data_IF_511039548298
#
_entry.id   IF_511039548298
#
_cell.length_a   1.000
_cell.length_b   1.000
_cell.length_c   1.000
_cell.angle_alpha   90.00
_cell.angle_beta   90.00
_cell.angle_gamma   90.00
#
_symmetry.space_group_name_H-M   'P 1'
#
loop_
_entity.id
_entity.type
_entity.pdbx_description
1 polymer ?
#
# COMPACT_ATOMS: atom_id res chain seq x y z
N UNK A 1 24.81 9.47 -29.15
CA UNK A 1 26.42 9.16 -29.61
C UNK A 1 27.40 8.88 -29.44
N UNK A 2 27.90 10.22 -28.98
CA UNK A 2 29.37 10.64 -28.39
C UNK A 2 29.41 9.81 -26.93
N UNK A 3 28.85 10.38 -26.24
CA UNK A 3 28.80 9.37 -24.59
C UNK A 3 28.59 7.75 -24.73
N UNK A 4 28.21 7.19 -25.62
CA UNK A 4 28.52 5.84 -25.62
C UNK A 4 29.59 5.01 -26.53
N UNK A 5 30.80 6.04 -26.99
CA UNK A 5 31.55 5.93 -27.45
C UNK A 5 31.47 5.41 -29.02
N UNK A 6 30.27 5.82 -29.66
CA UNK A 6 29.64 5.60 -30.99
C UNK A 6 30.13 6.56 -31.75
N UNK A 7 30.96 6.04 -33.06
CA UNK A 7 31.55 6.73 -34.62
C UNK A 7 30.90 5.91 -35.33
N UNK A 8 30.40 7.28 -36.34
CA UNK A 8 30.73 7.34 -37.93
C UNK A 8 31.97 6.73 -38.39
N UNK A 9 32.18 6.07 -39.08
CA UNK A 9 33.30 5.76 -39.46
C UNK A 9 33.50 5.79 -41.07
N UNK A 10 34.78 6.27 -41.35
CA UNK A 10 34.54 6.56 -43.16
C UNK A 10 35.66 5.01 -43.58
N UNK A 11 35.88 4.29 -42.94
CA UNK A 11 36.88 2.87 -43.44
C UNK A 11 36.93 2.16 -42.01
N UNK A 12 36.88 0.73 -41.81
CA UNK A 12 37.57 -0.07 -41.27
C UNK A 12 38.60 -0.63 -42.00
N UNK A 13 39.55 -1.15 -41.25
CA UNK A 13 40.93 -2.07 -41.97
C UNK A 13 41.15 -2.98 -40.55
N UNK A 14 41.50 -4.29 -40.95
CA UNK A 14 42.15 -5.29 -40.13
C UNK A 14 42.65 -5.92 -41.08
N UNK A 15 43.38 -7.32 -40.45
CA UNK A 15 43.99 -8.38 -40.69
C UNK A 15 43.32 -9.50 -39.84
N UNK A 16 43.17 -11.05 -40.84
CA UNK A 16 42.48 -12.00 -40.11
C UNK A 16 44.03 -12.61 -39.46
N UNK A 17 43.38 -13.76 -38.27
CA UNK A 17 44.46 -14.42 -38.19
C UNK A 17 45.58 -15.09 -38.71
N UNK A 18 44.88 -15.23 -40.04
CA UNK A 18 45.69 -16.22 -41.23
C UNK A 18 46.35 -15.11 -41.92
N UNK A 19 46.51 -13.65 -41.61
CA UNK A 19 47.42 -12.46 -42.48
C UNK A 19 46.44 -12.20 -43.30
N UNK A 20 45.31 -12.41 -43.69
CA UNK A 20 44.89 -11.63 -44.46
C UNK A 20 44.24 -10.53 -44.24
N UNK A 21 44.18 -9.01 -45.13
CA UNK A 21 44.31 -8.37 -44.93
C UNK A 21 42.74 -8.07 -45.70
N UNK A 22 41.47 -7.28 -44.92
CA UNK A 22 40.63 -7.25 -45.45
C UNK A 22 40.17 -5.51 -44.96
N UNK A 23 38.98 -5.49 -44.85
CA UNK A 23 38.40 -3.67 -45.29
C UNK A 23 37.22 -3.23 -45.38
N UNK A 24 36.40 -2.19 -45.14
CA UNK A 24 35.07 -2.35 -45.38
C UNK A 24 35.40 -0.29 -45.38
N UNK A 25 34.64 -0.24 -46.19
CA UNK A 25 34.35 1.32 -46.72
C UNK A 25 32.94 1.68 -46.78
N UNK A 26 32.64 3.06 -45.66
CA UNK A 26 31.21 3.99 -45.62
C UNK A 26 30.79 4.38 -46.82
N UNK A 27 29.28 3.73 -47.01
CA UNK A 27 28.75 4.76 -48.44
C UNK A 27 27.15 4.88 -47.53
N UNK A 28 26.42 5.84 -48.68
CA UNK A 28 25.07 6.04 -48.47
C UNK A 28 24.84 4.83 -48.22
N UNK A 29 24.86 3.71 -48.93
CA UNK A 29 23.94 2.63 -48.86
C UNK A 29 24.40 1.78 -48.10
N UNK A 30 25.57 1.88 -47.45
CA UNK A 30 26.45 0.94 -46.66
C UNK A 30 27.04 1.70 -45.87
N UNK A 31 26.17 2.23 -44.38
CA UNK A 31 27.17 3.07 -43.57
C UNK A 31 27.57 2.14 -43.01
N UNK A 32 28.67 2.75 -41.92
CA UNK A 32 29.79 1.89 -41.24
C UNK A 32 29.66 2.78 -39.99
N UNK A 33 29.46 2.13 -38.35
CA UNK A 33 29.45 2.22 -37.06
C UNK A 33 30.45 1.81 -36.54
N UNK A 34 31.25 2.41 -35.40
CA UNK A 34 31.85 1.87 -34.73
C UNK A 34 31.68 1.95 -33.18
N UNK A 35 31.26 0.72 -32.27
CA UNK A 35 31.64 0.93 -31.20
C UNK A 35 32.86 1.08 -30.74
N UNK A 36 33.53 2.24 -30.12
CA UNK A 36 35.02 2.23 -29.95
C UNK A 36 35.04 2.32 -28.49
N UNK A 37 36.24 1.42 -28.13
CA UNK A 37 36.38 1.08 -26.82
C UNK A 37 37.80 1.71 -27.07
N UNK A 38 38.31 1.23 -25.36
CA UNK A 38 39.83 1.59 -25.49
C UNK A 38 41.01 0.32 -25.94
N UNK A 39 40.67 -0.71 -26.04
CA UNK A 39 41.23 -1.73 -26.42
C UNK A 39 41.00 -2.69 -27.61
N UNK A 40 39.07 -2.58 -28.06
CA UNK A 40 38.32 -3.10 -28.74
C UNK A 40 37.78 -2.07 -29.27
N UNK A 41 36.74 -2.57 -30.91
CA UNK A 41 35.85 -1.86 -32.02
C UNK A 41 35.17 -3.20 -31.89
N UNK A 42 33.76 -2.57 -31.72
CA UNK A 42 32.23 -3.49 -32.51
C UNK A 42 32.61 -2.58 -33.63
N UNK A 43 32.37 -3.38 -34.80
CA UNK A 43 31.74 -2.67 -36.09
C UNK A 43 30.42 -3.23 -37.07
N UNK A 44 29.56 -2.13 -37.02
CA UNK A 44 28.17 -2.38 -36.96
C UNK A 44 28.16 -1.96 -39.00
N UNK A 45 27.67 -3.00 -39.52
CA UNK A 45 27.18 -2.64 -41.12
C UNK A 45 25.40 -2.76 -41.15
N UNK A 46 24.95 -2.06 -40.77
CA UNK A 46 23.50 -2.47 -40.87
C UNK A 46 22.94 -3.36 -42.04
N UNK A 47 23.50 -2.39 -43.45
CA UNK A 47 22.84 -2.60 -44.72
C UNK A 47 23.89 -4.15 -45.30
N UNK A 48 24.71 -4.49 -44.53
CA UNK A 48 25.50 -5.69 -45.43
C UNK A 48 25.43 -6.71 -44.52
N UNK A 49 25.55 -7.82 -45.36
CA UNK A 49 25.65 -9.74 -45.34
C UNK A 49 26.53 -9.90 -44.09
N UNK A 50 27.99 -9.28 -43.74
CA UNK A 50 28.60 -9.14 -42.46
C UNK A 50 27.96 -8.05 -42.06
N UNK A 51 27.27 -8.31 -40.91
CA UNK A 51 26.51 -7.18 -40.25
C UNK A 51 27.46 -6.80 -39.26
N UNK A 52 28.10 -7.70 -38.44
CA UNK A 52 28.95 -6.69 -37.55
C UNK A 52 30.53 -7.82 -37.74
N UNK A 53 31.50 -6.82 -37.11
CA UNK A 53 32.84 -7.28 -37.21
C UNK A 53 33.74 -6.93 -35.92
N UNK A 54 34.63 -7.33 -35.22
CA UNK A 54 35.15 -7.10 -33.88
C UNK A 54 36.96 -6.75 -34.17
N UNK A 55 37.26 -5.63 -33.91
CA UNK A 55 38.94 -5.77 -33.77
C UNK A 55 39.26 -5.24 -32.36
N UNK A 56 40.61 -6.00 -32.36
CA UNK A 56 40.97 -5.69 -30.74
C UNK A 56 40.55 -6.78 -29.96
N UNK A 57 40.94 -6.67 -28.77
CA UNK A 57 41.09 -7.51 -27.23
C UNK A 57 39.66 -7.27 -26.53
N UNK A 58 38.15 -7.98 -27.15
CA UNK A 58 37.42 -8.02 -26.40
C UNK A 58 37.71 -8.41 -25.25
N UNK A 59 36.40 -7.33 -24.11
CA UNK A 59 37.11 -8.42 -22.77
C UNK A 59 35.98 -9.26 -22.45
N UNK A 60 36.33 -10.42 -21.45
CA UNK A 60 35.38 -11.66 -20.85
C UNK A 60 34.02 -11.74 -21.22
N UNK A 61 33.60 -10.49 -20.31
CA UNK A 61 32.14 -9.63 -20.20
C UNK A 61 31.72 -8.69 -20.87
N UNK A 62 31.59 -8.69 -22.39
CA UNK A 62 30.79 -7.87 -22.80
C UNK A 62 29.85 -6.61 -22.24
N UNK A 63 30.05 -5.56 -22.03
CA UNK A 63 28.88 -5.12 -21.57
C UNK A 63 28.94 -3.88 -22.32
N UNK A 64 27.82 -3.23 -22.96
CA UNK A 64 27.25 -1.61 -23.32
C UNK A 64 26.63 -1.05 -22.15
N UNK A 65 26.40 0.22 -22.55
CA UNK A 65 25.74 1.38 -21.28
C UNK A 65 26.02 1.48 -20.04
N UNK A 66 27.11 0.78 -19.60
CA UNK A 66 26.88 0.61 -18.09
C UNK A 66 27.53 1.49 -17.47
N UNK A 67 28.86 2.39 -18.14
CA UNK A 67 29.31 3.30 -17.96
C UNK A 67 28.38 4.64 -17.69
N UNK A 68 27.27 4.73 -18.24
CA UNK A 68 26.53 5.72 -18.22
C UNK A 68 25.07 5.71 -17.62
N UNK A 69 25.14 4.90 -17.07
CA UNK A 69 24.15 4.38 -15.90
C UNK A 69 24.46 5.47 -14.64
N UNK A 70 23.53 5.67 -13.67
CA UNK A 70 23.62 6.55 -12.63
C UNK A 70 23.83 5.70 -11.20
N UNK A 71 24.25 6.25 -10.31
CA UNK A 71 24.49 5.61 -9.38
C UNK A 71 23.28 4.65 -8.46
N UNK A 72 22.26 5.35 -8.66
CA UNK A 72 20.81 5.02 -8.03
C UNK A 72 19.96 5.62 -9.45
N UNK A 73 18.67 5.07 -9.39
CA UNK A 73 18.03 5.10 -10.16
C UNK A 73 16.39 4.53 -9.95
N UNK A 74 15.04 4.59 -10.59
CA UNK A 74 13.99 3.60 -10.40
C UNK A 74 13.89 2.61 -11.61
N UNK A 75 14.17 2.93 -12.74
CA UNK A 75 14.50 1.82 -13.61
C UNK A 75 15.46 1.56 -14.75
N UNK A 76 15.69 0.57 -14.97
CA UNK A 76 16.67 -0.31 -15.92
C UNK A 76 16.40 -1.16 -16.80
N UNK A 77 16.41 -1.07 -17.88
CA UNK A 77 16.44 -2.17 -19.07
C UNK A 77 17.58 -2.68 -19.89
N UNK A 78 17.44 -3.74 -19.66
CA UNK A 78 18.55 -4.57 -20.47
C UNK A 78 17.75 -5.31 -21.88
N UNK A 79 18.79 -4.92 -22.68
CA UNK A 79 18.34 -5.34 -24.29
C UNK A 79 19.21 -6.15 -24.88
N UNK A 80 17.98 -6.63 -26.30
CA UNK A 80 19.30 -7.64 -27.07
C UNK A 80 20.97 -6.74 -27.72
N UNK A 81 21.05 -5.56 -27.79
CA UNK A 81 21.87 -4.92 -28.55
C UNK A 81 22.14 -3.47 -28.12
N UNK A 82 23.20 -3.19 -28.93
CA UNK A 82 23.62 -1.59 -28.72
C UNK A 82 22.87 -0.50 -29.23
N UNK A 83 22.29 -1.07 -30.42
CA UNK A 83 21.29 0.05 -30.87
C UNK A 83 20.08 0.25 -30.13
N UNK A 84 19.64 -0.60 -29.36
CA UNK A 84 18.25 -0.91 -28.71
C UNK A 84 18.60 0.39 -27.02
N UNK A 85 19.97 -0.42 -26.76
CA UNK A 85 20.33 1.13 -25.87
C UNK A 85 20.45 2.14 -25.74
N UNK A 86 20.81 2.51 -27.17
CA UNK A 86 20.68 4.15 -27.70
C UNK A 86 19.84 4.81 -27.79
N UNK A 87 18.18 3.70 -28.08
CA UNK A 87 17.29 4.26 -29.10
C UNK A 87 16.14 4.99 -27.04
N UNK A 88 16.94 3.92 -26.32
CA UNK A 88 16.50 4.01 -25.47
C UNK A 88 16.78 5.42 -24.52
N UNK A 89 17.98 5.53 -24.68
CA UNK A 89 18.74 6.27 -24.21
C UNK A 89 18.24 8.08 -24.57
N UNK A 90 17.99 7.97 -25.96
CA UNK A 90 17.35 8.88 -26.72
C UNK A 90 16.49 9.21 -26.23
N UNK A 91 15.39 8.50 -25.62
CA UNK A 91 14.27 8.87 -25.05
C UNK A 91 14.10 9.11 -23.34
N UNK A 92 15.39 8.98 -22.71
CA UNK A 92 15.45 8.81 -21.18
C UNK A 92 15.53 8.23 -20.20
N UNK A 93 15.38 6.88 -21.37
CA UNK A 93 15.79 5.49 -20.08
C UNK A 93 16.96 5.24 -19.95
N UNK A 94 17.07 4.82 -19.15
CA UNK A 94 18.52 3.97 -18.48
C UNK A 94 18.35 2.34 -19.43
N UNK A 95 19.42 1.87 -20.26
CA UNK A 95 19.67 0.76 -20.49
C UNK A 95 21.09 0.37 -20.57
N UNK A 96 20.67 -0.99 -20.44
CA UNK A 96 22.51 -1.83 -20.94
C UNK A 96 22.00 -3.41 -21.68
N UNK A 97 23.31 -3.82 -22.15
CA UNK A 97 23.28 -4.98 -23.22
C UNK A 97 24.45 -5.43 -22.78
N UNK A 98 24.25 -7.32 -23.08
CA UNK A 98 25.39 -8.23 -22.92
C UNK A 98 25.75 -8.77 -23.78
N UNK A 99 25.76 -7.86 -25.28
CA UNK A 99 26.40 -8.10 -27.08
C UNK A 99 24.81 -9.12 -27.42
N UNK A 100 24.49 -9.92 -27.09
CA UNK A 100 23.37 -10.29 -27.21
C UNK A 100 22.46 -10.58 -26.69
N UNK A 101 20.74 -11.23 -26.78
CA UNK A 101 19.91 -12.08 -25.90
C UNK A 101 20.26 -13.08 -25.26
N UNK A 102 21.08 -13.90 -25.93
CA UNK A 102 22.04 -15.37 -25.83
C UNK A 102 22.88 -15.44 -25.08
N UNK A 103 23.73 -14.08 -24.89
CA UNK A 103 24.45 -13.87 -24.12
C UNK A 103 24.39 -14.49 -22.75
N UNK A 104 25.48 -15.41 -21.95
CA UNK A 104 25.22 -15.42 -20.42
C UNK A 104 25.57 -14.25 -19.70
N UNK A 105 24.95 -14.37 -18.52
CA UNK A 105 24.87 -13.16 -17.58
C UNK A 105 25.41 -13.77 -16.37
N UNK A 106 26.49 -13.32 -15.66
CA UNK A 106 26.64 -13.42 -14.48
C UNK A 106 25.31 -12.89 -13.03
N UNK A 107 25.44 -13.64 -12.07
CA UNK A 107 24.53 -13.53 -11.03
C UNK A 107 24.45 -12.11 -10.55
N UNK A 108 26.03 -12.02 -10.18
CA UNK A 108 26.28 -11.04 -9.21
C UNK A 108 26.45 -9.59 -10.12
N UNK A 109 26.55 -9.62 -10.91
CA UNK A 109 26.10 -8.32 -12.75
C UNK A 109 24.02 -8.07 -11.66
N UNK A 110 23.65 -9.01 -11.80
CA UNK A 110 22.36 -9.10 -11.56
C UNK A 110 22.30 -8.44 -10.33
N UNK A 111 22.68 -8.79 -9.29
CA UNK A 111 22.65 -8.55 -8.06
C UNK A 111 23.11 -7.22 -7.72
N UNK A 112 24.15 -7.02 -8.14
CA UNK A 112 24.52 -5.24 -8.72
C UNK A 112 23.86 -4.42 -8.94
N UNK A 113 23.08 -4.74 -10.43
CA UNK A 113 21.71 -3.91 -10.08
C UNK A 113 20.53 -3.26 -9.96
N UNK A 114 20.05 -4.50 -9.48
CA UNK A 114 18.98 -4.47 -8.52
C UNK A 114 19.16 -4.03 -7.29
N UNK A 115 20.31 -3.92 -6.97
CA UNK A 115 20.69 -2.65 -5.45
C UNK A 115 20.57 -1.11 -6.02
N UNK A 116 20.91 -1.19 -7.44
CA UNK A 116 20.90 0.23 -7.89
C UNK A 116 19.66 0.79 -8.30
N UNK A 117 18.81 -0.06 -8.83
CA UNK A 117 17.68 0.14 -9.47
C UNK A 117 16.81 -0.40 -9.22
N UNK A 118 15.08 0.33 -8.80
CA UNK A 118 14.69 -0.94 -7.77
C UNK A 118 13.49 -1.70 -8.77
N UNK A 119 13.38 -1.05 -10.06
CA UNK A 119 13.18 -1.85 -11.34
C UNK A 119 14.19 -2.98 -12.41
N UNK A 120 14.44 -3.66 -12.43
CA UNK A 120 15.10 -4.22 -13.90
C UNK A 120 14.36 -5.10 -14.72
N UNK A 121 13.80 -4.44 -16.00
CA UNK A 121 13.40 -5.35 -16.88
C UNK A 121 14.41 -6.11 -18.02
N UNK A 122 14.57 -6.84 -18.39
CA UNK A 122 14.45 -7.57 -19.91
C UNK A 122 13.52 -6.86 -20.95
N UNK A 123 14.05 -6.08 -22.11
CA UNK A 123 13.63 -5.66 -23.07
C UNK A 123 14.02 -6.30 -24.51
N UNK A 124 13.99 -7.74 -24.56
CA UNK A 124 14.67 -8.02 -25.94
C UNK A 124 13.04 -8.26 -26.96
N UNK A 125 13.58 -8.55 -27.90
CA UNK A 125 13.09 -8.79 -29.18
C UNK A 125 11.47 -9.22 -29.18
N UNK A 126 10.59 -8.79 -29.63
CA UNK A 126 9.41 -9.43 -30.06
C UNK A 126 9.31 -10.68 -30.61
N UNK A 127 10.47 -10.75 -31.23
CA UNK A 127 10.15 -12.18 -31.80
C UNK A 127 10.56 -13.37 -31.21
N UNK A 128 10.40 -14.69 -31.68
CA UNK A 128 10.35 -15.88 -31.21
C UNK A 128 11.78 -16.26 -30.30
N UNK A 129 13.08 -15.61 -30.66
CA UNK A 129 13.94 -16.11 -29.83
C UNK A 129 14.46 -14.88 -28.58
N UNK A 130 13.83 -13.36 -28.85
CA UNK A 130 14.02 -12.79 -27.65
C UNK A 130 12.82 -13.07 -26.36
N UNK A 131 12.01 -13.48 -27.10
CA UNK A 131 10.64 -13.79 -26.36
C UNK A 131 11.03 -15.46 -25.30
N UNK A 132 11.87 -16.40 -26.13
CA UNK A 132 11.80 -17.54 -25.24
C UNK A 132 13.60 -16.90 -24.32
N UNK A 133 14.06 -16.17 -24.75
CA UNK A 133 15.47 -15.39 -24.13
C UNK A 133 15.12 -14.72 -22.84
N UNK A 134 14.34 -13.94 -22.93
CA UNK A 134 13.73 -13.31 -21.91
C UNK A 134 12.81 -14.18 -20.85
N UNK A 135 12.11 -14.81 -21.12
CA UNK A 135 11.39 -15.55 -20.47
C UNK A 135 12.57 -16.68 -19.47
N UNK A 136 13.61 -17.11 -20.18
CA UNK A 136 14.55 -18.21 -19.67
C UNK A 136 15.18 -17.33 -18.64
N UNK A 137 15.69 -16.29 -18.89
CA UNK A 137 16.40 -15.23 -17.91
C UNK A 137 15.74 -14.73 -16.66
N UNK A 138 14.08 -14.39 -16.66
CA UNK A 138 13.56 -13.74 -15.90
C UNK A 138 13.24 -15.37 -14.96
N UNK A 139 13.22 -16.50 -15.28
CA UNK A 139 13.35 -18.17 -14.52
C UNK A 139 15.08 -17.85 -14.10
N UNK A 140 15.75 -17.51 -14.56
CA UNK A 140 17.47 -18.08 -14.02
C UNK A 140 17.28 -16.59 -12.74
N UNK A 141 16.52 -15.55 -13.35
CA UNK A 141 16.69 -14.22 -11.93
C UNK A 141 15.55 -14.63 -11.22
N UNK A 142 15.04 -14.95 -11.19
CA UNK A 142 13.80 -15.14 -10.17
C UNK A 142 13.70 -14.77 -8.67
N UNK A 143 15.01 -15.12 -8.17
CA UNK A 143 15.38 -14.94 -7.11
C UNK A 143 15.50 -13.12 -6.72
N UNK A 144 16.04 -11.95 -7.70
CA UNK A 144 16.46 -10.81 -7.98
C UNK A 144 14.89 -10.47 -8.33
N UNK A 145 13.87 -10.19 -8.43
CA UNK A 145 12.44 -10.19 -9.27
C UNK A 145 12.57 -9.28 -10.51
N UNK A 146 13.99 -10.09 -11.33
CA UNK A 146 13.64 -9.08 -12.72
C UNK A 146 12.74 -9.59 -13.39
N UNK A 147 11.71 -9.00 -14.13
CA UNK A 147 11.09 -9.55 -15.61
C UNK A 147 11.27 -8.64 -16.23
N UNK A 148 10.38 -9.01 -17.59
CA UNK A 148 10.33 -8.52 -18.61
C UNK A 148 9.01 -7.53 -19.09
N UNK A 149 9.51 -6.75 -19.92
CA UNK A 149 8.49 -6.09 -20.52
C UNK A 149 8.15 -6.26 -22.14
N UNK A 150 7.46 -6.99 -22.34
CA UNK A 150 6.62 -7.36 -23.84
C UNK A 150 6.49 -6.00 -24.31
N UNK A 151 7.51 -5.63 -26.03
CA UNK A 151 6.67 -4.80 -26.87
C UNK A 151 5.20 -5.04 -27.52
N UNK A 152 4.31 -4.14 -28.30
CA UNK A 152 3.32 -4.85 -28.54
C UNK A 152 3.76 -4.65 -30.45
N UNK A 153 4.41 -5.28 -30.64
CA UNK A 153 4.75 -5.19 -31.85
C UNK A 153 5.15 -6.75 -32.44
N UNK A 154 4.57 -6.65 -33.73
CA UNK A 154 4.23 -8.50 -34.49
C UNK A 154 5.54 -9.50 -34.31
N UNK A 155 6.82 -8.92 -34.36
CA UNK A 155 8.38 -9.95 -33.61
C UNK A 155 8.82 -9.74 -35.17
N UNK A 156 8.22 -9.35 -36.52
CA UNK A 156 8.58 -9.77 -37.59
C UNK A 156 10.03 -9.08 -37.91
N UNK A 157 10.70 -9.45 -38.96
CA UNK A 157 12.30 -8.60 -39.41
C UNK A 157 12.04 -6.95 -39.39
N UNK A 158 10.40 -6.66 -39.93
CA UNK A 158 10.57 -5.45 -39.83
C UNK A 158 10.11 -4.30 -38.84
N UNK A 159 9.36 -5.10 -37.66
CA UNK A 159 9.13 -4.52 -36.18
C UNK A 159 9.54 -5.25 -35.18
N UNK A 160 10.43 -5.49 -34.49
CA UNK A 160 10.74 -6.56 -33.46
C UNK A 160 11.19 -5.75 -31.94
N UNK A 161 12.33 -5.07 -32.40
CA UNK A 161 12.62 -4.18 -31.46
C UNK A 161 12.49 -2.99 -30.59
N UNK A 162 12.91 -2.03 -29.43
CA UNK A 162 12.60 -1.15 -29.21
C UNK A 162 12.38 0.16 -30.43
N UNK A 163 13.71 0.18 -31.30
CA UNK A 163 14.21 1.12 -31.71
C UNK A 163 13.05 0.81 -33.06
N UNK A 164 12.61 -0.01 -33.53
CA UNK A 164 11.82 -0.31 -34.28
C UNK A 164 10.20 0.03 -33.85
N UNK A 165 9.90 -0.13 -32.54
CA UNK A 165 9.08 0.67 -31.60
C UNK A 165 8.63 2.26 -31.73
N UNK A 166 9.75 3.16 -31.43
CA UNK A 166 9.90 4.43 -31.69
C UNK A 166 9.79 4.70 -33.32
N UNK A 167 10.83 4.13 -33.95
CA UNK A 167 10.23 3.94 -35.68
C UNK A 167 9.28 4.45 -36.04
N UNK A 168 8.19 3.46 -35.23
CA UNK A 168 6.85 3.27 -35.56
C UNK A 168 5.84 4.22 -35.29
N UNK A 169 6.59 5.21 -34.78
CA UNK A 169 5.71 6.37 -33.91
C UNK A 169 5.33 6.44 -32.70
N UNK A 170 5.35 5.44 -32.42
CA UNK A 170 5.43 5.24 -30.31
C UNK A 170 6.40 5.88 -30.19
N UNK A 171 5.80 6.84 -28.53
CA UNK A 171 6.38 8.27 -27.96
C UNK A 171 6.86 7.33 -26.70
N UNK A 172 7.48 8.38 -25.83
CA UNK A 172 8.18 8.00 -24.73
C UNK A 172 6.88 7.23 -23.59
N UNK A 173 6.25 8.34 -23.66
CA UNK A 173 4.58 8.10 -23.02
C UNK A 173 4.05 7.08 -23.18
N UNK A 174 3.82 6.55 -24.31
CA UNK A 174 3.13 5.24 -24.79
C UNK A 174 4.27 4.15 -24.57
N UNK A 175 5.66 4.43 -24.06
CA UNK A 175 6.50 3.53 -23.28
C UNK A 175 5.92 3.48 -21.67
N UNK A 176 5.99 4.56 -21.68
CA UNK A 176 5.87 4.64 -19.73
C UNK A 176 5.00 4.09 -19.45
N UNK A 177 3.01 4.21 -20.11
CA UNK A 177 2.34 3.42 -19.89
C UNK A 177 2.78 2.10 -20.21
N UNK A 178 2.77 1.65 -20.78
CA UNK A 178 3.68 -0.29 -21.13
C UNK A 178 4.56 -0.78 -19.89
N UNK A 179 5.10 0.07 -19.21
CA UNK A 179 5.71 0.16 -17.94
C UNK A 179 4.41 -0.08 -16.85
N UNK A 180 3.80 1.18 -16.85
CA UNK A 180 2.32 1.20 -16.21
C UNK A 180 1.87 0.34 -15.77
N UNK A 181 1.26 -0.42 -16.87
CA UNK A 181 0.90 -1.92 -17.22
C UNK A 181 1.31 -2.61 -16.47
N UNK A 182 2.44 -3.23 -16.75
CA UNK A 182 3.49 -4.25 -16.01
C UNK A 182 3.30 -3.64 -14.70
N UNK A 183 3.38 -2.44 -14.01
CA UNK A 183 3.64 -2.32 -12.19
C UNK A 183 2.06 -2.43 -12.09
N UNK A 184 1.44 -2.53 -12.38
CA UNK A 184 -0.20 -2.37 -12.02
C UNK A 184 -0.59 -3.86 -11.49
N UNK A 185 0.16 -4.51 -13.07
CA UNK A 185 0.16 -6.51 -12.45
C UNK A 185 0.56 -6.97 -11.47
N UNK A 186 1.83 -6.30 -11.40
CA UNK A 186 2.69 -6.85 -9.76
C UNK A 186 1.98 -5.84 -8.65
N UNK A 187 1.41 -5.23 -8.88
CA UNK A 187 0.91 -4.59 -7.61
C UNK A 187 -0.61 -4.62 -7.58
N UNK A 188 -1.16 -5.94 -8.01
CA UNK A 188 -2.91 -5.89 -7.70
C UNK A 188 -3.67 -5.92 -6.58
N UNK A 189 -2.80 -6.82 -6.08
CA UNK A 189 -3.38 -6.93 -4.13
C UNK A 189 -3.18 -5.55 -4.41
N UNK A 190 -2.31 -4.46 -4.08
CA UNK A 190 -2.12 -3.66 -3.39
C UNK A 190 -3.24 -2.53 -4.27
N UNK A 191 -3.47 -2.20 -5.29
CA UNK A 191 -4.39 -1.76 -6.06
C UNK A 191 -6.26 -1.73 -5.50
N UNK A 192 -6.45 -2.88 -5.36
CA UNK A 192 -7.39 -3.75 -4.70
C UNK A 192 -7.92 -3.24 -3.90
N UNK A 193 -7.05 -3.20 -3.05
CA UNK A 193 -6.83 -2.27 -1.44
C UNK A 193 -6.92 -1.13 -1.18
N UNK A 194 -6.01 -0.05 -2.17
CA UNK A 194 -6.16 1.24 -2.50
C UNK A 194 -8.24 1.55 -3.23
N UNK A 195 -8.28 1.01 -3.87
CA UNK A 195 -9.65 0.74 -4.43
C UNK A 195 -10.38 0.73 -3.79
N UNK A 196 -10.39 0.16 -2.54
CA UNK A 196 -11.24 -0.19 -0.96
C UNK A 196 -11.17 1.46 -0.20
N UNK A 197 -10.59 1.83 -0.45
CA UNK A 197 -9.86 3.03 1.04
C UNK A 197 -10.12 4.75 -0.25
N UNK A 198 -10.17 4.88 -1.36
CA UNK A 198 -10.00 6.03 -1.81
C UNK A 198 -11.76 6.76 -1.66
N UNK A 199 -11.54 7.63 -1.22
CA UNK A 199 -12.94 8.22 -0.98
C UNK A 199 -13.56 9.08 -1.99
N UNK A 200 -14.89 8.42 -2.57
CA UNK A 200 -15.60 9.08 -3.52
C UNK A 200 -16.46 10.04 -3.20
N UNK A 201 -15.46 11.27 -3.51
CA UNK A 201 -16.07 12.28 -3.49
C UNK A 201 -17.37 13.02 -3.82
N UNK A 202 -18.05 12.34 -4.92
CA UNK A 202 -19.22 12.12 -5.22
C UNK A 202 -20.17 11.72 -4.75
N UNK A 203 -19.95 10.85 -3.68
CA UNK A 203 -20.63 10.24 -2.62
C UNK A 203 -20.05 9.90 -1.24
N UNK A 204 -19.95 11.67 -0.40
CA UNK A 204 -20.09 11.49 0.52
C UNK A 204 -20.70 10.69 1.69
N UNK A 205 -19.33 9.90 2.54
CA UNK A 205 -20.31 9.35 3.50
C UNK A 205 -21.44 10.35 4.38
N UNK A 206 -22.07 9.49 5.39
CA UNK A 206 -23.20 10.18 6.14
C UNK A 206 -22.65 10.71 7.49
N UNK A 207 -23.24 11.68 8.05
CA UNK A 207 -22.85 12.73 9.27
C UNK A 207 -22.83 11.50 10.34
N UNK A 208 -21.46 11.38 10.81
CA UNK A 208 -21.74 10.20 12.20
C UNK A 208 -23.43 10.64 13.22
N UNK A 209 -23.77 9.69 13.72
CA UNK A 209 -25.14 10.30 14.80
C UNK A 209 -24.54 10.66 15.98
N UNK A 210 -24.81 11.88 16.07
CA UNK A 210 -24.35 12.25 17.44
C UNK A 210 -25.88 11.84 18.71
N UNK A 211 -24.62 11.35 19.66
CA UNK A 211 -25.71 10.08 21.15
C UNK A 211 -25.43 11.20 22.24
N UNK A 212 -24.26 12.17 22.44
CA UNK A 212 -24.21 13.06 23.50
C UNK A 212 -23.69 14.40 22.63
N UNK A 213 -24.40 15.98 23.62
CA UNK A 213 -23.82 16.79 23.24
C UNK A 213 -23.85 17.60 24.03
N UNK A 214 -23.27 19.07 24.36
CA UNK A 214 -23.38 19.85 25.53
C UNK A 214 -23.28 21.27 24.57
N UNK A 215 -24.60 21.98 24.50
CA UNK A 215 -25.23 23.38 23.71
C UNK A 215 -24.72 23.19 22.32
N UNK A 216 -25.06 22.21 21.89
CA UNK A 216 -25.32 22.11 20.18
C UNK A 216 -23.23 21.62 20.17
N UNK A 217 -22.97 21.26 21.14
CA UNK A 217 -21.28 20.46 20.29
C UNK A 217 -21.43 18.99 20.49
N UNK A 218 -20.82 18.31 19.45
CA UNK A 218 -21.09 16.91 19.77
C UNK A 218 -19.78 16.34 20.25
N UNK A 219 -20.22 15.67 21.57
CA UNK A 219 -18.95 15.52 22.12
C UNK A 219 -18.70 13.49 21.97
N UNK A 220 -19.77 13.01 22.06
CA UNK A 220 -20.23 11.52 21.70
C UNK A 220 -21.09 10.93 20.48
N UNK A 221 -19.86 10.44 19.45
CA UNK A 221 -20.96 10.29 17.99
C UNK A 221 -20.31 8.75 17.83
N UNK A 222 -21.45 7.94 16.65
CA UNK A 222 -20.88 7.16 16.19
C UNK A 222 -19.51 6.91 16.08
N UNK A 223 -19.03 5.95 15.78
CA UNK A 223 -17.63 5.56 15.22
C UNK A 223 -16.64 5.98 16.17
N UNK A 224 -16.74 6.71 17.12
CA UNK A 224 -16.00 7.09 17.99
C UNK A 224 -15.79 6.92 19.74
N UNK A 225 -15.03 7.39 20.12
CA UNK A 225 -14.67 7.04 21.69
C UNK A 225 -14.76 8.43 22.35
N UNK A 226 -15.85 8.54 23.76
CA UNK A 226 -15.81 9.76 24.34
C UNK A 226 -15.34 9.37 25.48
N UNK A 227 -14.71 9.78 26.18
CA UNK A 227 -13.51 9.87 27.43
C UNK A 227 -14.29 11.17 28.18
N UNK A 228 -14.32 10.21 29.59
CA UNK A 228 -14.68 10.90 30.77
C UNK A 228 -13.62 10.58 31.87
N UNK A 229 -12.83 11.87 32.18
CA UNK A 229 -11.91 11.42 33.52
C UNK A 229 -11.79 12.03 34.29
N UNK A 230 -11.25 12.23 35.73
CA UNK A 230 -11.02 12.94 36.43
C UNK A 230 -10.51 11.80 37.79
N UNK A 231 -10.32 12.26 39.23
CA UNK A 231 -10.39 11.67 40.26
C UNK A 231 -11.18 10.93 40.61
N UNK A 232 -10.72 10.29 42.47
CA UNK A 232 -11.60 9.41 42.79
C UNK A 232 -12.58 10.27 43.64
N UNK A 233 -13.88 10.01 43.94
CA UNK A 233 -14.92 10.87 44.28
C UNK A 233 -15.61 12.30 43.65
N UNK A 234 -15.20 12.28 42.50
CA UNK A 234 -15.47 13.44 41.27
C UNK A 234 -17.02 13.33 41.19
N UNK A 235 -17.64 12.29 40.93
CA UNK A 235 -19.26 12.15 40.40
C UNK A 235 -18.87 11.21 39.04
N UNK A 236 -18.03 10.88 38.77
CA UNK A 236 -18.19 10.53 37.31
C UNK A 236 -18.80 9.53 36.81
N UNK A 237 -19.62 8.74 38.16
CA UNK A 237 -20.84 7.99 37.90
C UNK A 237 -21.65 8.43 37.86
N UNK A 238 -22.07 9.15 38.40
CA UNK A 238 -22.99 9.97 38.32
C UNK A 238 -23.44 11.05 37.02
N UNK A 239 -22.23 11.72 36.23
CA UNK A 239 -22.32 11.93 35.02
C UNK A 239 -22.08 10.99 33.83
N UNK A 240 -22.05 9.27 34.03
CA UNK A 240 -22.73 8.29 33.35
C UNK A 240 -23.76 7.94 33.45
N UNK A 241 -24.45 7.95 34.49
CA UNK A 241 -25.56 7.67 35.36
C UNK A 241 -26.40 8.32 34.48
N UNK A 242 -26.27 9.55 33.92
CA UNK A 242 -26.78 10.76 33.20
C UNK A 242 -27.01 10.58 31.96
N UNK A 243 -25.85 10.11 31.43
CA UNK A 243 -25.85 9.69 30.13
C UNK A 243 -26.41 8.56 29.74
N UNK A 244 -26.10 7.18 30.27
CA UNK A 244 -26.62 5.76 30.29
C UNK A 244 -28.53 6.42 30.33
N UNK A 245 -28.57 7.42 31.39
CA UNK A 245 -30.55 7.65 31.40
C UNK A 245 -31.02 8.33 30.51
N UNK A 246 -30.62 9.22 29.43
CA UNK A 246 -30.61 9.83 28.73
C UNK A 246 -31.00 9.03 27.41
N UNK A 247 -29.98 8.26 27.32
CA UNK A 247 -30.36 6.87 26.13
C UNK A 247 -31.65 5.78 26.58
N UNK A 248 -31.89 5.87 27.75
CA UNK A 248 -32.81 4.74 28.03
C UNK A 248 -34.35 4.99 27.45
N UNK A 249 -34.68 6.48 27.32
CA UNK A 249 -35.69 7.31 26.36
C UNK A 249 -35.69 6.58 25.03
N UNK A 250 -36.91 6.84 24.72
CA UNK A 250 -37.44 6.39 23.54
C UNK A 250 -38.07 7.88 23.41
N UNK A 251 -38.78 8.42 23.76
CA UNK A 251 -39.09 9.79 23.91
C UNK A 251 -38.67 10.66 24.99
N UNK A 252 -38.66 12.04 24.61
CA UNK A 252 -38.06 12.79 25.88
C UNK A 252 -39.18 13.41 26.66
N UNK A 253 -39.48 13.19 27.91
CA UNK A 253 -40.74 13.40 28.69
C UNK A 253 -40.84 15.27 28.68
N UNK A 254 -41.76 15.56 29.07
CA UNK A 254 -41.77 17.21 29.57
C UNK A 254 -42.51 16.90 30.97
N UNK A 255 -41.81 17.69 32.03
CA UNK A 255 -40.14 18.81 31.66
C UNK A 255 -39.27 17.79 31.43
N UNK A 256 -38.33 17.70 30.82
CA UNK A 256 -37.05 16.66 30.30
C UNK A 256 -36.38 16.36 31.88
N UNK A 257 -35.95 15.23 32.16
CA UNK A 257 -35.21 14.88 32.78
C UNK A 257 -34.34 15.83 33.21
N UNK A 258 -33.16 15.72 34.48
CA UNK A 258 -32.00 16.51 34.74
C UNK A 258 -30.82 14.90 34.66
N UNK A 259 -30.36 15.80 32.89
CA UNK A 259 -29.02 14.94 32.59
C UNK A 259 -27.60 16.22 32.99
N UNK A 260 -27.90 17.05 33.79
CA UNK A 260 -26.40 17.36 34.01
C UNK A 260 -26.44 18.27 33.07
N UNK A 261 -27.22 18.81 32.21
CA UNK A 261 -26.91 19.88 30.79
C UNK A 261 -26.17 19.42 29.73
N UNK A 262 -26.69 17.95 29.80
CA UNK A 262 -26.23 17.12 28.71
C UNK A 262 -27.35 17.33 27.67
N UNK A 263 -26.91 16.80 26.61
CA UNK A 263 -28.17 16.57 25.26
C UNK A 263 -27.75 15.21 24.91
N UNK A 264 -28.95 14.22 25.23
CA UNK A 264 -28.34 12.47 25.15
C UNK A 264 -29.65 12.52 24.15
N UNK A 265 -28.92 11.78 22.96
CA UNK A 265 -30.15 11.32 21.87
C UNK A 265 -30.87 10.56 22.72
N UNK A 266 -32.22 10.23 22.99
CA UNK A 266 -32.86 9.11 22.89
C UNK A 266 -32.79 8.13 22.40
N UNK A 267 -33.18 6.55 22.40
CA UNK A 267 -33.21 5.53 21.93
C UNK A 267 -34.24 5.19 21.45
N UNK A 268 -35.16 5.92 20.20
CA UNK A 268 -36.36 5.64 19.80
C UNK A 268 -36.07 4.04 18.94
N UNK A 269 -35.16 3.32 18.46
CA UNK A 269 -34.72 2.31 17.97
C UNK A 269 -34.91 1.27 18.40
N UNK A 270 -34.42 0.99 19.95
CA UNK A 270 -34.80 -0.06 20.76
C UNK A 270 -33.37 -0.64 20.67
N UNK A 271 -32.12 -0.22 20.14
CA UNK A 271 -31.00 -0.50 20.29
C UNK A 271 -29.98 -0.80 21.14
N UNK A 272 -29.34 -1.71 21.47
CA UNK A 272 -28.37 -2.22 22.54
C UNK A 272 -27.75 -0.94 23.76
N UNK A 273 -28.17 -1.19 24.90
CA UNK A 273 -27.12 0.33 25.55
C UNK A 273 -26.39 -1.25 26.28
N UNK A 274 -24.95 -0.65 26.37
CA UNK A 274 -24.10 -1.81 27.09
C UNK A 274 -23.40 -0.91 27.73
N UNK A 275 -23.26 -1.43 29.34
CA UNK A 275 -22.44 -0.90 30.52
C UNK A 275 -21.90 -1.79 31.03
N UNK A 276 -20.81 -1.74 30.92
CA UNK A 276 -19.78 -2.96 31.31
C UNK A 276 -18.89 -2.31 32.86
N UNK A 277 -19.47 -2.38 33.77
CA UNK A 277 -18.13 -2.33 35.06
C UNK A 277 -17.31 -2.72 35.54
N UNK A 278 -15.95 -2.58 35.72
CA UNK A 278 -14.91 -3.33 35.48
C UNK A 278 -14.50 -3.07 37.25
N UNK A 279 -14.50 -1.94 37.99
CA UNK A 279 -14.13 -1.49 39.26
C UNK A 279 -15.12 -1.70 40.62
N UNK A 280 -16.35 -1.53 40.27
CA UNK A 280 -17.24 -1.90 41.43
C UNK A 280 -17.90 -3.11 41.72
N UNK A 281 -18.22 -3.19 42.94
CA UNK A 281 -18.74 -4.37 43.24
C UNK A 281 -20.04 -4.81 42.73
N UNK A 282 -20.82 -5.64 42.50
CA UNK A 282 -22.04 -6.22 41.92
C UNK A 282 -23.18 -5.78 42.30
N UNK A 283 -23.47 -5.51 44.00
CA UNK A 283 -24.30 -4.80 44.52
C UNK A 283 -24.07 -3.12 44.21
N UNK A 284 -23.16 -2.64 44.45
CA UNK A 284 -22.85 -1.29 43.99
C UNK A 284 -23.16 -1.23 42.51
N UNK A 285 -22.45 -1.57 41.41
CA UNK A 285 -23.30 -1.54 39.98
C UNK A 285 -24.73 -1.64 40.14
N UNK A 286 -25.55 -2.80 40.73
CA UNK A 286 -27.08 -2.51 40.80
C UNK A 286 -28.05 -1.02 41.68
N UNK A 287 -27.05 -0.96 42.40
CA UNK A 287 -27.36 0.06 43.07
C UNK A 287 -27.39 1.44 42.35
N UNK A 288 -26.39 2.06 41.49
CA UNK A 288 -26.16 2.45 40.51
C UNK A 288 -27.26 2.36 39.36
N UNK A 289 -27.66 1.42 38.94
CA UNK A 289 -28.15 0.89 37.90
C UNK A 289 -29.70 1.19 37.98
N UNK A 290 -30.25 1.16 39.22
CA UNK A 290 -31.74 1.62 40.47
C UNK A 290 -31.50 3.33 40.03
N UNK A 291 -30.46 4.01 40.46
CA UNK A 291 -30.59 5.29 40.24
C UNK A 291 -30.83 5.75 38.71
N UNK A 292 -29.85 5.29 37.82
CA UNK A 292 -29.99 5.90 36.54
C UNK A 292 -31.24 5.54 35.96
N UNK A 293 -32.01 4.24 36.17
CA UNK A 293 -33.53 4.21 36.01
C UNK A 293 -34.54 4.91 36.85
N UNK A 294 -34.10 5.30 38.07
CA UNK A 294 -35.47 6.70 38.31
C UNK A 294 -34.98 7.81 37.56
N UNK A 295 -33.46 8.07 37.41
CA UNK A 295 -33.58 9.26 36.93
C UNK A 295 -34.65 9.95 35.65
N UNK A 296 -35.24 8.92 34.85
CA UNK A 296 -35.92 8.54 34.11
C UNK A 296 -36.97 8.03 33.95
N UNK A 297 -37.67 8.05 35.45
CA UNK A 297 -38.67 6.98 35.93
C UNK A 297 -39.00 5.96 35.59
N UNK A 298 -38.31 5.39 35.30
CA UNK A 298 -38.25 3.73 34.98
C UNK A 298 -38.54 2.93 35.85
N UNK A 299 -39.56 2.17 36.31
CA UNK A 299 -39.52 1.12 37.15
C UNK A 299 -38.90 -0.05 36.81
N UNK A 300 -38.69 -0.17 35.93
CA UNK A 300 -38.37 -1.47 35.12
C UNK A 300 -37.18 -1.26 33.91
N UNK A 301 -35.98 -2.24 34.40
CA UNK A 301 -34.55 -2.25 33.56
C UNK A 301 -35.73 -2.71 31.78
N UNK A 302 -35.57 -1.96 30.64
CA UNK A 302 -35.61 -1.83 29.71
C UNK A 302 -34.83 -3.28 29.37
N UNK A 303 -35.57 -3.87 27.88
CA UNK A 303 -34.87 -5.24 27.51
C UNK A 303 -33.60 -4.98 26.79
N UNK A 304 -33.51 -3.55 26.35
CA UNK A 304 -32.14 -3.26 25.34
C UNK A 304 -30.89 -2.65 26.30
N UNK A 305 -31.31 -2.40 27.49
CA UNK A 305 -30.23 -1.93 28.71
C UNK A 305 -29.28 -3.11 29.11
N UNK A 306 -28.32 -3.72 29.02
CA UNK A 306 -27.58 -4.65 29.61
C UNK A 306 -26.42 -4.08 30.42
N UNK A 307 -26.59 -4.18 32.09
CA UNK A 307 -25.43 -3.77 32.81
C UNK A 307 -24.44 -4.91 32.68
N UNK A 308 -23.54 -4.92 33.48
CA UNK A 308 -22.49 -6.72 33.15
C UNK A 308 -21.57 -5.62 34.14
N UNK A 309 -21.26 -6.94 35.18
CA UNK A 309 -20.31 -6.22 36.30
C UNK A 309 -19.56 -7.70 35.93
N UNK A 310 -17.63 -6.57 35.55
CA UNK A 310 -16.77 -7.63 35.13
C UNK A 310 -15.50 -7.25 36.20
N UNK A 311 -15.77 -7.09 37.43
CA UNK A 311 -14.67 -6.90 38.39
C UNK A 311 -14.06 -7.99 38.75
N UNK A 312 -14.62 -9.35 38.70
CA UNK A 312 -14.29 -10.85 38.70
C UNK A 312 -13.51 -11.19 38.09
N UNK A 313 -13.82 -10.64 36.66
CA UNK A 313 -12.96 -11.47 35.41
C UNK A 313 -11.38 -11.14 35.36
N UNK A 314 -10.95 -11.57 34.98
CA UNK A 314 -9.20 -11.37 34.67
C UNK A 314 -9.20 -10.10 33.07
N UNK A 315 -8.29 -9.20 33.61
CA UNK A 315 -7.87 -7.89 31.98
C UNK A 315 -8.58 -8.44 31.17
N UNK A 316 -7.71 -9.81 30.48
CA UNK A 316 -7.52 -10.45 28.87
C UNK A 316 -9.16 -10.58 28.98
N UNK A 317 -10.07 -11.38 30.00
CA UNK A 317 -10.97 -12.22 29.63
C UNK A 317 -12.27 -10.96 30.16
N UNK A 318 -11.81 -10.02 30.33
CA UNK A 318 -12.78 -8.03 30.53
C UNK A 318 -13.17 -7.61 29.01
N UNK A 319 -12.11 -7.59 28.50
CA UNK A 319 -11.72 -6.89 26.62
C UNK A 319 -12.73 -8.35 26.13
N UNK A 320 -12.18 -9.59 25.92
CA UNK A 320 -12.57 -10.64 25.09
C UNK A 320 -14.31 -10.76 25.43
N UNK A 321 -14.98 -10.48 26.54
CA UNK A 321 -16.12 -10.75 26.57
C UNK A 321 -16.85 -9.33 26.01
N UNK A 322 -16.16 -8.09 26.42
CA UNK A 322 -16.71 -6.80 25.49
C UNK A 322 -16.85 -7.40 24.21
N UNK A 323 -16.02 -7.88 23.54
CA UNK A 323 -15.76 -8.54 22.56
C UNK A 323 -17.19 -9.07 21.24
N UNK A 324 -17.13 -10.32 22.59
CA UNK A 324 -17.82 -11.20 21.84
C UNK A 324 -19.47 -10.86 22.03
N UNK A 325 -19.43 -10.17 23.69
CA UNK A 325 -20.77 -9.01 23.41
C UNK A 325 -21.50 -8.15 22.86
N UNK A 326 -20.46 -7.38 22.16
CA UNK A 326 -21.13 -6.50 21.44
C UNK A 326 -21.69 -6.94 20.10
N UNK A 327 -21.10 -8.00 19.25
CA UNK A 327 -20.89 -9.01 18.40
C UNK A 327 -22.20 -9.44 18.51
N UNK A 328 -22.84 -9.91 19.64
CA UNK A 328 -24.24 -10.87 19.90
C UNK A 328 -25.49 -9.51 20.00
N UNK A 329 -25.19 -8.86 21.10
CA UNK A 329 -25.92 -7.43 21.57
C UNK A 329 -26.57 -6.74 19.80
N UNK A 330 -24.95 -6.61 18.87
CA UNK A 330 -25.51 -5.56 17.73
C UNK A 330 -26.56 -6.85 16.65
N UNK A 331 -26.45 -8.36 16.55
CA UNK A 331 -27.33 -8.98 16.14
C UNK A 331 -28.84 -9.02 17.00
N UNK A 332 -28.80 -8.70 18.12
CA UNK A 332 -30.03 -9.58 18.95
C UNK A 332 -30.86 -7.70 18.96
N UNK A 333 -30.12 -6.81 18.77
CA UNK A 333 -31.08 -5.31 18.69
C UNK A 333 -31.37 -4.68 17.82
N UNK A 334 -30.27 -5.31 16.38
CA UNK A 334 -30.35 -4.51 15.37
C UNK A 334 -29.23 -3.00 15.05
N UNK A 335 -28.19 -3.24 16.24
CA UNK A 335 -27.23 -2.36 16.22
C UNK A 335 -27.19 -1.63 17.62
N UNK A 336 -26.25 -1.37 18.11
CA UNK A 336 -25.55 -0.84 19.61
C UNK A 336 -25.82 0.88 19.45
N UNK A 337 -26.68 1.12 20.23
CA UNK A 337 -26.88 2.89 20.63
C UNK A 337 -25.86 3.68 21.21
N UNK A 338 -25.01 2.73 22.15
CA UNK A 338 -24.06 3.02 23.24
C UNK A 338 -23.35 2.03 23.65
N UNK A 339 -21.97 2.38 24.05
CA UNK A 339 -21.26 1.38 25.19
C UNK A 339 -20.26 1.85 26.20
N UNK A 340 -20.64 1.98 26.88
CA UNK A 340 -20.08 2.50 28.22
C UNK A 340 -19.11 1.15 28.94
N UNK A 341 -17.84 2.09 29.15
CA UNK A 341 -17.02 0.76 29.76
C UNK A 341 -16.63 1.81 30.61
N UNK A 342 -16.92 1.50 32.29
CA UNK A 342 -16.37 2.25 33.66
C UNK A 342 -15.31 1.69 33.45
N UNK A 343 -14.15 2.56 34.03
CA UNK A 343 -12.74 1.95 34.58
C UNK A 343 -11.90 1.24 33.09
N UNK A 344 -11.55 2.02 31.49
CA UNK A 344 -10.98 1.24 30.87
C UNK A 344 -9.57 0.73 31.03
N UNK A 345 -8.96 1.78 31.94
CA UNK A 345 -7.48 1.22 32.37
C UNK A 345 -7.39 -0.02 32.32
N UNK A 346 -8.47 -0.86 33.74
CA UNK A 346 -8.91 -2.26 33.97
C UNK A 346 -8.59 -3.17 32.60
N UNK A 347 -8.62 -2.83 31.62
CA UNK A 347 -9.02 -3.60 30.71
C UNK A 347 -7.01 -4.24 30.09
N UNK A 348 -6.11 -3.01 30.80
CA UNK A 348 -4.50 -3.64 30.29
C UNK A 348 -3.70 -3.80 31.79
N UNK A 349 -2.89 -4.37 31.67
CA UNK A 349 -2.13 -4.32 32.68
C UNK A 349 -1.65 -3.17 33.39
N UNK A 350 -1.11 -1.83 32.88
CA UNK A 350 -0.47 -1.09 33.05
C UNK A 350 -1.12 -0.12 32.33
N UNK A 351 -1.82 1.08 32.69
CA UNK A 351 -2.26 2.27 32.02
C UNK A 351 -0.74 3.34 31.71
N UNK A 352 -0.25 3.24 32.01
CA UNK A 352 1.47 3.81 31.75
C UNK A 352 2.51 2.53 30.99
N UNK A 353 1.71 1.65 30.33
CA UNK A 353 2.11 1.16 28.74
C UNK A 353 1.88 1.48 27.83
N UNK A 354 2.32 2.41 27.19
CA UNK A 354 2.00 3.08 25.89
C UNK A 354 1.80 1.96 24.90
N UNK A 355 2.38 0.58 24.54
CA UNK A 355 1.79 -0.49 24.09
C UNK A 355 0.43 -1.18 24.06
N UNK A 356 0.35 -1.40 25.40
CA UNK A 356 -0.94 -1.93 25.29
C UNK A 356 -1.87 -0.62 25.52
N UNK A 357 -1.72 0.56 25.57
CA UNK A 357 -2.68 1.70 25.49
C UNK A 357 -3.08 1.77 24.25
N UNK A 358 -2.04 1.95 23.70
CA UNK A 358 -2.80 2.38 22.36
C UNK A 358 -3.48 0.67 21.45
N UNK A 359 -2.76 -0.04 21.85
CA UNK A 359 -3.31 -1.52 20.89
C UNK A 359 -5.33 -1.63 21.78
N UNK A 360 -5.24 -1.45 23.45
CA UNK A 360 -6.31 -1.45 23.43
C UNK A 360 -7.49 -0.48 22.90
N UNK A 361 -6.88 1.48 22.74
CA UNK A 361 -7.80 2.67 22.07
C UNK A 361 -7.88 2.18 20.62
N UNK A 362 -6.58 1.31 19.75
CA UNK A 362 -7.03 0.98 18.46
C UNK A 362 -8.26 0.12 18.48
N UNK A 363 -8.45 -0.94 19.15
CA UNK A 363 -9.29 -1.82 19.28
C UNK A 363 -10.66 -1.04 19.07
N UNK A 364 -10.80 -0.37 20.61
CA UNK A 364 -11.97 0.06 20.63
C UNK A 364 -12.72 0.96 19.32
N UNK A 365 -11.54 2.37 18.90
CA UNK A 365 -12.05 2.82 17.73
C UNK A 365 -12.46 1.72 16.73
N UNK A 366 -11.71 0.60 16.23
CA UNK A 366 -12.17 -0.37 15.36
C UNK A 366 -13.36 -0.76 15.80
N UNK A 367 -14.05 -1.38 16.92
CA UNK A 367 -15.22 -2.19 17.50
C UNK A 367 -15.98 -0.94 17.24
N UNK A 368 -16.00 0.54 17.53
CA UNK A 368 -16.91 1.19 17.65
C UNK A 368 -17.16 1.80 16.14
N UNK A 369 -16.21 2.08 15.03
CA UNK A 369 -16.65 1.83 13.46
C UNK A 369 -17.51 1.02 13.02
N UNK A 370 -17.05 -0.93 13.34
CA UNK A 370 -17.63 -1.79 13.20
C UNK A 370 -19.02 -1.43 13.54
N UNK A 371 -19.70 -1.36 14.56
CA UNK A 371 -20.60 -1.51 15.37
C UNK A 371 -21.64 -0.12 15.15
N UNK A 372 -21.26 0.51 14.58
CA UNK A 372 -21.68 1.93 14.65
C UNK A 372 -22.13 2.64 15.62
N UNK A 373 -21.43 2.60 16.70
CA UNK A 373 -22.01 2.92 18.14
C UNK A 373 -20.91 3.98 18.77
N UNK A 374 -21.33 4.81 19.64
CA UNK A 374 -20.10 6.05 20.86
C UNK A 374 -20.00 4.77 21.53
N UNK A 375 -18.86 4.76 21.90
CA UNK A 375 -18.21 3.87 23.15
C UNK A 375 -17.44 5.15 23.99
N UNK A 376 -18.24 5.05 25.19
CA UNK A 376 -17.70 5.98 26.43
C UNK A 376 -16.95 5.07 27.43
N UNK A 377 -15.69 5.73 27.30
CA UNK A 377 -15.13 5.21 28.41
C UNK A 377 -14.35 5.93 29.64
N UNK A 378 -14.35 5.58 30.79
CA UNK A 378 -14.15 6.52 31.98
C UNK A 378 -12.87 6.13 32.40
N UNK A 379 -11.90 7.19 32.59
CA UNK A 379 -10.58 6.88 33.26
C UNK A 379 -10.30 7.50 34.90
N UNK A 380 -10.49 6.16 35.25
CA UNK A 380 -9.91 7.11 37.04
C UNK A 380 -8.58 7.00 37.32
N UNK A 381 -8.25 8.46 37.44
CA UNK A 381 -6.64 8.36 37.49
C UNK A 381 -6.46 8.02 39.56
N UNK A 382 -5.31 7.50 39.62
CA UNK A 382 -5.11 7.17 40.83
C UNK A 382 -4.04 8.05 41.82
#
# INVERSE_FOLDING_TARGET
>A
MQRYGVRSLRSFRSETAEGKRYGFMSSTHEPLFGYVRKDYVKIYRPSSATRFVYGGRLPDIYTFGIEQLPQRDDMLFITGGEKDVMSLAAHGFHAICFNSETAEIDASIIEMLVRRFRHVFFLYDADETGVKASTLRCEQFAPYNVRRIELPLAGTKAEKDISDYFRLGYSAEDFHHLITDRLEQLYTQTLMLLDSCEIDYRHPPDRSQTVIASRGVPLGTYDNLFCITGGEGTGKSNYVSALIAGTLLTEIPTPPPDLLGLEVTPNTSHKAVLHYDTEQSEYQLHRNVGKTLRRVGLDAMPTFYHPVFLAALSRKDRLQLIKDSLDLYHHRHGGIHLVVIDGIADLIRSANDEAESIAVVDELYRLAGIYHTCILCVLHFV
#
